data_IF_559417234583
#
_entry.id   IF_559417234583
#
_cell.length_a   1.000
_cell.length_b   1.000
_cell.length_c   1.000
_cell.angle_alpha   90.00
_cell.angle_beta   90.00
_cell.angle_gamma   90.00
#
_symmetry.space_group_name_H-M   'P 1'
#
loop_
_entity.id
_entity.type
_entity.pdbx_description
1 polymer ?
#
# COMPACT_ATOMS: atom_id res chain seq x y z
N UNK A 1 2.22 26.74 -9.64
CA UNK A 1 0.62 27.57 -9.77
C UNK A 1 -0.22 26.24 -10.41
N UNK A 2 -0.06 26.22 -11.29
CA UNK A 2 -0.90 24.70 -11.76
C UNK A 2 -1.29 23.78 -11.28
N UNK A 3 -0.09 23.23 -10.29
CA UNK A 3 -0.42 21.90 -9.30
C UNK A 3 -1.43 22.10 -8.26
N UNK A 4 -1.53 23.39 -7.55
CA UNK A 4 -2.69 23.99 -6.97
C UNK A 4 -3.99 23.98 -7.78
N UNK A 5 -4.14 24.11 -8.53
CA UNK A 5 -5.45 24.26 -9.65
C UNK A 5 -6.27 23.15 -9.87
N UNK A 6 -5.17 21.86 -10.26
CA UNK A 6 -5.71 20.14 -10.55
C UNK A 6 -5.84 19.96 -9.25
N UNK A 7 -5.33 19.79 -8.18
CA UNK A 7 -5.39 19.71 -6.97
C UNK A 7 -6.68 19.62 -6.18
N UNK A 8 -7.22 21.30 -6.65
CA UNK A 8 -8.45 21.65 -6.14
C UNK A 8 -9.52 21.46 -6.89
N UNK A 9 -9.02 20.68 -8.11
CA UNK A 9 -10.07 19.99 -9.00
C UNK A 9 -10.44 18.82 -8.56
N UNK A 10 -9.15 17.79 -8.51
CA UNK A 10 -9.69 16.74 -8.06
C UNK A 10 -9.89 16.29 -7.11
N UNK A 11 -10.08 17.17 -5.86
CA UNK A 11 -9.96 16.91 -4.29
C UNK A 11 -11.46 17.60 -3.99
N UNK A 12 -11.74 18.55 -4.75
CA UNK A 12 -13.08 19.17 -3.95
C UNK A 12 -14.62 19.37 -5.46
N UNK A 13 -13.93 19.92 -6.65
CA UNK A 13 -14.42 20.39 -7.61
C UNK A 13 -14.77 18.14 -8.03
N UNK A 14 -14.11 17.52 -8.55
CA UNK A 14 -14.42 16.46 -9.74
C UNK A 14 -15.51 15.34 -8.49
N UNK A 15 -15.19 15.58 -7.19
CA UNK A 15 -16.28 14.67 -6.38
C UNK A 15 -17.54 15.57 -6.76
N UNK A 16 -17.89 16.34 -6.34
CA UNK A 16 -18.68 17.40 -6.70
C UNK A 16 -20.04 16.73 -7.83
N UNK A 17 -18.77 16.95 -8.91
CA UNK A 17 -19.28 16.65 -10.40
C UNK A 17 -19.44 15.30 -10.69
N UNK A 18 -18.83 14.31 -9.86
CA UNK A 18 -19.37 12.75 -10.25
C UNK A 18 -20.82 12.84 -9.12
N UNK A 19 -20.89 13.10 -8.33
CA UNK A 19 -22.04 13.09 -7.51
C UNK A 19 -23.31 13.51 -8.05
N UNK A 20 -22.90 14.37 -9.14
CA UNK A 20 -24.02 15.34 -9.91
C UNK A 20 -24.16 14.59 -11.28
N UNK A 21 -23.70 13.33 -11.81
CA UNK A 21 -23.10 12.95 -12.97
C UNK A 21 -22.59 13.23 -14.10
N UNK A 22 -22.19 15.05 -14.23
CA UNK A 22 -21.46 15.36 -14.79
C UNK A 22 -20.45 15.20 -15.52
N UNK A 23 -19.45 14.28 -14.29
CA UNK A 23 -18.06 13.78 -14.56
C UNK A 23 -18.11 12.10 -14.11
N UNK A 24 -17.06 11.82 -14.41
CA UNK A 24 -16.07 10.43 -14.14
C UNK A 24 -15.10 10.56 -13.30
N UNK A 25 -14.49 9.95 -12.19
CA UNK A 25 -12.86 10.15 -11.76
C UNK A 25 -11.82 9.98 -12.71
N UNK A 26 -11.05 11.28 -12.37
CA UNK A 26 -10.17 10.85 -13.73
C UNK A 26 -10.51 10.81 -14.86
N UNK A 27 -11.59 11.71 -15.52
CA UNK A 27 -12.40 11.76 -16.86
C UNK A 27 -12.04 10.53 -17.28
N UNK A 28 -12.20 9.60 -16.24
CA UNK A 28 -12.96 7.73 -16.99
C UNK A 28 -11.41 7.37 -16.49
N UNK A 29 -10.16 7.95 -16.06
CA UNK A 29 -8.82 7.02 -15.29
C UNK A 29 -8.90 6.94 -14.58
N UNK A 30 -9.41 6.27 -13.67
CA UNK A 30 -9.39 6.16 -11.95
C UNK A 30 -8.15 6.20 -11.42
N UNK A 31 -6.94 6.06 -12.41
CA UNK A 31 -5.35 6.19 -11.92
C UNK A 31 -4.52 7.47 -12.10
N UNK A 32 -5.68 8.73 -12.79
CA UNK A 32 -5.07 9.62 -13.26
C UNK A 32 -4.15 9.61 -13.95
N UNK A 33 -4.04 8.93 -14.99
CA UNK A 33 -3.07 8.60 -15.50
C UNK A 33 -1.81 7.63 -15.02
N UNK A 34 -1.51 7.91 -13.78
CA UNK A 34 -0.53 6.86 -12.97
C UNK A 34 -0.01 5.38 -14.03
N UNK A 35 -1.43 4.53 -14.47
CA UNK A 35 -1.21 3.57 -15.00
C UNK A 35 -0.23 3.73 -16.21
N UNK A 36 -0.34 5.09 -16.78
CA UNK A 36 0.27 5.13 -17.99
C UNK A 36 1.93 5.42 -17.75
N UNK A 37 2.21 5.84 -16.63
CA UNK A 37 3.86 6.05 -16.23
C UNK A 37 4.80 4.83 -15.94
N UNK A 38 6.24 5.05 -17.19
CA UNK A 38 7.10 4.31 -17.34
C UNK A 38 7.68 3.80 -16.14
N UNK A 39 8.32 2.32 -16.03
CA UNK A 39 8.64 1.89 -14.82
C UNK A 39 9.86 2.37 -15.12
N UNK A 40 10.70 2.59 -13.79
CA UNK A 40 12.08 3.19 -13.92
C UNK A 40 12.75 2.07 -14.38
N UNK A 41 14.25 2.49 -14.77
CA UNK A 41 15.16 1.69 -15.55
C UNK A 41 15.41 0.72 -14.51
N UNK A 42 15.72 0.45 -13.00
CA UNK A 42 16.02 -0.65 -12.20
C UNK A 42 15.03 -1.53 -12.31
N UNK A 43 14.08 -1.50 -12.43
CA UNK A 43 12.34 -1.98 -12.41
C UNK A 43 12.97 -2.29 -13.44
N UNK A 44 12.91 -2.28 -14.55
CA UNK A 44 13.03 -2.93 -16.04
C UNK A 44 13.93 -3.72 -16.06
N UNK A 45 15.13 -3.39 -15.80
CA UNK A 45 16.17 -4.07 -15.47
C UNK A 45 15.76 -5.74 -14.82
N UNK A 46 15.83 -5.41 -13.79
CA UNK A 46 14.96 -6.67 -13.07
C UNK A 46 14.31 -7.17 -13.47
N UNK A 47 13.24 -6.64 -13.63
CA UNK A 47 11.89 -7.95 -14.20
C UNK A 47 11.33 -7.70 -15.60
N UNK A 48 10.94 -6.49 -16.36
CA UNK A 48 10.29 -6.47 -17.52
C UNK A 48 11.14 -7.32 -18.67
N UNK A 49 13.07 -6.54 -18.41
CA UNK A 49 13.62 -6.45 -19.77
C UNK A 49 14.54 -8.38 -18.91
N UNK A 50 14.24 -8.84 -17.89
CA UNK A 50 15.00 -10.49 -17.65
C UNK A 50 14.26 -11.17 -17.86
N UNK A 51 15.23 -12.04 -19.08
CA UNK A 51 15.08 -13.17 -19.56
C UNK A 51 14.20 -14.56 -18.53
N UNK A 52 14.72 -14.35 -17.23
CA UNK A 52 14.49 -15.59 -16.07
C UNK A 52 13.31 -15.09 -15.32
N UNK A 53 12.67 -13.77 -16.29
CA UNK A 53 11.16 -13.61 -15.26
C UNK A 53 10.20 -13.35 -15.97
N UNK A 54 9.23 -14.56 -15.97
CA UNK A 54 8.03 -14.45 -16.76
C UNK A 54 7.46 -13.29 -16.08
N UNK A 55 6.59 -12.07 -16.64
CA UNK A 55 6.00 -11.26 -15.89
C UNK A 55 4.22 -11.49 -16.44
N UNK A 56 3.07 -12.20 -15.71
CA UNK A 56 1.86 -11.88 -16.26
C UNK A 56 1.02 -10.30 -15.37
N UNK A 57 0.73 -9.87 -16.22
CA UNK A 57 0.11 -8.57 -15.77
C UNK A 57 -1.83 -8.88 -15.77
N UNK A 58 -2.45 -9.11 -15.04
CA UNK A 58 -3.92 -8.98 -14.66
C UNK A 58 -4.83 -7.69 -14.15
N UNK A 59 -5.82 -7.48 -14.46
CA UNK A 59 -6.87 -6.87 -13.82
C UNK A 59 -7.81 -7.67 -13.69
N UNK A 60 -8.30 -7.46 -12.25
CA UNK A 60 -9.87 -7.39 -11.55
C UNK A 60 -10.59 -6.64 -11.86
N UNK A 61 -11.95 -7.21 -12.33
CA UNK A 61 -12.82 -5.81 -12.47
C UNK A 61 -13.98 -5.50 -11.37
N UNK A 62 -14.15 -4.41 -10.57
CA UNK A 62 -15.36 -4.67 -9.61
C UNK A 62 -16.50 -3.83 -10.18
N UNK A 63 -17.70 -3.89 -9.47
CA UNK A 63 -19.08 -3.72 -9.53
C UNK A 63 -18.87 -3.53 -8.32
N UNK A 64 -19.36 -2.19 -7.54
CA UNK A 64 -20.02 -2.22 -6.29
C UNK A 64 -19.03 -3.04 -5.26
N UNK A 65 -17.28 -3.10 -5.48
CA UNK A 65 -16.48 -2.87 -4.50
C UNK A 65 -16.88 -5.37 -5.22
N UNK A 66 -17.76 -5.66 -5.56
CA UNK A 66 -17.72 -6.95 -5.83
C UNK A 66 -17.12 -7.21 -7.31
N UNK A 67 -16.11 -8.42 -7.03
CA UNK A 67 -15.40 -8.98 -8.22
C UNK A 67 -16.47 -9.32 -9.50
N UNK A 68 -16.10 -9.02 -10.42
CA UNK A 68 -16.52 -9.56 -11.41
C UNK A 68 -15.60 -10.68 -12.45
N UNK A 69 -15.97 -11.74 -12.58
CA UNK A 69 -15.09 -12.88 -12.49
C UNK A 69 -15.15 -13.41 -14.50
N UNK A 70 -15.83 -12.42 -15.47
CA UNK A 70 -15.76 -13.09 -16.64
C UNK A 70 -14.68 -12.98 -17.22
N UNK A 71 -13.99 -14.08 -17.85
CA UNK A 71 -12.45 -14.06 -18.34
C UNK A 71 -12.89 -12.87 -19.99
N UNK A 72 -13.93 -13.05 -20.25
CA UNK A 72 -14.00 -12.25 -21.55
C UNK A 72 -13.60 -10.74 -21.26
N UNK A 73 -13.54 -10.16 -20.47
CA UNK A 73 -12.94 -8.92 -19.59
C UNK A 73 -11.19 -8.92 -19.80
N UNK A 74 -10.85 -8.30 -20.92
CA UNK A 74 -9.69 -8.17 -21.33
C UNK A 74 -9.03 -6.93 -20.84
N UNK A 75 -7.88 -6.58 -20.81
CA UNK A 75 -7.17 -5.20 -20.44
C UNK A 75 -7.43 -4.19 -21.08
N UNK A 76 -8.07 -4.50 -22.07
CA UNK A 76 -8.32 -3.12 -23.06
C UNK A 76 -9.34 -2.04 -22.16
N UNK A 77 -9.91 -2.26 -21.17
CA UNK A 77 -10.86 -1.46 -20.97
C UNK A 77 -9.54 -0.63 -20.12
N UNK A 78 -9.52 0.96 -20.20
CA UNK A 78 -8.76 1.53 -19.85
C UNK A 78 -9.70 2.95 -18.76
N UNK A 79 -10.78 2.69 -19.14
CA UNK A 79 -11.75 3.77 -18.57
C UNK A 79 -13.00 3.09 -18.09
N UNK A 80 -13.20 4.25 -16.59
CA UNK A 80 -14.76 3.21 -15.09
C UNK A 80 -15.45 5.13 -15.86
N UNK A 81 -16.77 4.68 -15.68
CA UNK A 81 -17.65 3.27 -15.74
C UNK A 81 -18.13 2.48 -16.94
N UNK A 82 -17.73 1.48 -17.12
CA UNK A 82 -17.95 0.60 -18.45
C UNK A 82 -19.06 -0.43 -18.44
N UNK A 83 -20.06 -0.23 -19.26
CA UNK A 83 -21.29 -1.23 -19.17
C UNK A 83 -20.53 -2.48 -19.18
N UNK A 84 -21.10 -3.63 -18.83
CA UNK A 84 -20.73 -5.25 -19.03
C UNK A 84 -21.92 -5.90 -19.33
N UNK A 85 -22.82 -5.82 -19.61
CA UNK A 85 -24.19 -7.07 -19.67
C UNK A 85 -24.66 -5.89 -19.06
N UNK A 86 -25.35 -6.42 -17.85
CA UNK A 86 -26.29 -5.49 -16.94
C UNK A 86 -25.55 -5.14 -15.57
N UNK A 87 -24.25 -5.28 -15.79
CA UNK A 87 -23.44 -4.56 -14.57
C UNK A 87 -22.89 -3.31 -15.17
N UNK A 88 -22.20 -2.53 -14.51
CA UNK A 88 -21.47 -1.26 -14.74
C UNK A 88 -20.45 -1.29 -14.06
N UNK A 89 -19.22 -1.65 -14.42
CA UNK A 89 -17.45 -1.70 -14.02
C UNK A 89 -17.60 -0.11 -13.52
N UNK A 90 -17.33 -0.17 -12.51
CA UNK A 90 -16.66 1.07 -11.10
C UNK A 90 -15.69 1.46 -11.07
N UNK A 91 -14.70 0.48 -10.85
CA UNK A 91 -13.47 0.32 -10.30
C UNK A 91 -12.37 -0.72 -10.98
N UNK A 92 -11.52 -1.01 -10.83
CA UNK A 92 -10.63 -2.43 -11.24
C UNK A 92 -9.19 -2.29 -9.84
N UNK A 93 -8.50 -3.20 -9.84
CA UNK A 93 -7.51 -4.02 -9.00
C UNK A 93 -6.39 -4.49 -10.20
N UNK A 94 -5.27 -3.67 -10.31
CA UNK A 94 -4.30 -4.13 -11.46
C UNK A 94 -3.90 -4.81 -10.44
N UNK A 95 -3.20 -6.72 -11.04
CA UNK A 95 -1.50 -7.44 -9.98
C UNK A 95 -1.32 -7.78 -10.89
N UNK A 96 -0.02 -8.06 -10.58
CA UNK A 96 1.32 -8.58 -11.08
C UNK A 96 2.21 -10.03 -10.44
N UNK A 97 1.72 -10.63 -11.35
CA UNK A 97 2.57 -11.87 -11.26
C UNK A 97 4.21 -12.21 -11.51
N UNK A 98 5.23 -12.11 -10.77
CA UNK A 98 6.22 -12.37 -11.36
C UNK A 98 6.60 -13.82 -10.90
N UNK A 99 7.10 -14.55 -12.07
CA UNK A 99 7.42 -16.25 -11.98
C UNK A 99 8.85 -16.36 -12.19
N UNK A 100 9.54 -16.70 -11.56
CA UNK A 100 10.80 -17.02 -12.22
C UNK A 100 11.04 -18.92 -12.50
N UNK A 101 10.35 -19.34 -13.72
CA UNK A 101 9.97 -20.54 -14.23
C UNK A 101 11.60 -21.58 -14.16
N UNK A 102 12.90 -21.07 -14.48
CA UNK A 102 13.85 -21.93 -14.01
C UNK A 102 14.28 -21.60 -12.68
N UNK A 103 13.84 -20.63 -11.93
CA UNK A 103 14.38 -21.09 -10.34
C UNK A 103 14.62 -22.35 -9.87
N UNK A 104 15.35 -23.18 -9.09
CA UNK A 104 15.27 -24.45 -8.14
C UNK A 104 14.29 -24.06 -6.97
N UNK A 105 12.97 -24.81 -7.46
CA UNK A 105 11.91 -24.76 -6.15
C UNK A 105 12.75 -25.62 -5.21
N UNK A 106 13.23 -25.23 -4.05
CA UNK A 106 13.21 -25.81 -2.88
C UNK A 106 12.62 -26.23 -2.28
N UNK A 107 11.54 -25.88 -1.93
CA UNK A 107 10.32 -25.90 -1.29
C UNK A 107 8.72 -25.65 -1.59
N UNK A 108 7.83 -26.13 -1.55
CA UNK A 108 6.30 -26.04 -2.03
C UNK A 108 5.98 -25.68 -0.87
N UNK A 109 5.82 -24.37 -0.68
CA UNK A 109 4.93 -23.61 0.17
C UNK A 109 4.79 -22.50 -0.32
N UNK A 110 3.44 -21.64 0.17
CA UNK A 110 3.28 -20.67 -0.15
C UNK A 110 3.46 -19.20 0.60
N UNK A 111 4.14 -17.90 0.06
CA UNK A 111 4.77 -17.29 1.29
C UNK A 111 3.84 -16.43 0.63
N UNK A 112 3.85 -15.40 1.84
CA UNK A 112 2.87 -14.00 1.91
C UNK A 112 3.66 -12.84 2.54
N UNK A 113 4.11 -11.92 1.74
CA UNK A 113 4.92 -10.93 2.07
C UNK A 113 3.86 -10.04 2.20
N UNK A 114 3.62 -9.14 3.36
CA UNK A 114 3.39 -8.12 3.69
C UNK A 114 4.20 -6.83 4.24
N UNK A 115 4.45 -6.00 3.35
CA UNK A 115 5.38 -4.76 3.98
C UNK A 115 4.31 -3.76 3.82
N UNK A 116 4.71 -2.41 4.87
CA UNK A 116 3.83 -0.91 5.22
C UNK A 116 4.08 -0.54 3.84
N UNK A 117 3.39 0.32 3.49
CA UNK A 117 3.39 1.41 2.62
C UNK A 117 3.98 3.17 3.35
N UNK A 118 5.50 3.35 2.67
CA UNK A 118 6.14 4.21 3.49
C UNK A 118 4.96 5.60 3.86
N UNK A 119 4.36 5.70 3.45
CA UNK A 119 3.97 7.51 3.07
C UNK A 119 2.63 8.18 3.52
N UNK A 120 1.80 6.89 4.01
CA UNK A 120 0.42 7.23 4.29
C UNK A 120 0.16 7.01 6.28
N UNK A 121 1.12 6.85 6.54
CA UNK A 121 0.48 6.05 8.31
C UNK A 121 0.15 8.00 8.93
N UNK A 122 -0.87 7.50 9.89
CA UNK A 122 -1.46 8.61 10.58
C UNK A 122 -1.30 8.17 12.47
N UNK A 123 -0.97 8.98 13.30
CA UNK A 123 -0.85 8.77 14.75
C UNK A 123 -2.29 8.91 14.91
N UNK A 124 -3.43 8.05 14.77
CA UNK A 124 -4.77 8.31 14.85
C UNK A 124 -5.14 8.31 16.45
N UNK A 125 -3.68 7.25 17.89
CA UNK A 125 -4.71 6.97 18.84
C UNK A 125 -4.27 7.85 20.00
N UNK A 126 -4.41 9.39 19.31
CA UNK A 126 -4.21 10.62 19.97
C UNK A 126 -6.42 10.96 20.64
N UNK A 127 -6.46 11.77 21.25
CA UNK A 127 -8.12 12.26 21.67
C UNK A 127 -8.30 12.71 20.24
N UNK A 128 -7.06 13.86 19.98
CA UNK A 128 -7.15 15.02 18.66
C UNK A 128 -7.76 13.79 17.32
N UNK A 129 -6.75 12.03 17.18
CA UNK A 129 -7.07 11.23 16.35
C UNK A 129 -8.51 11.11 16.51
N UNK A 130 -9.00 10.69 17.58
CA UNK A 130 -10.19 9.73 17.76
C UNK A 130 -11.61 11.32 17.32
N UNK A 131 -11.34 12.18 17.35
CA UNK A 131 -12.23 13.66 16.92
C UNK A 131 -12.16 13.63 15.92
N UNK A 132 -11.04 13.89 15.03
CA UNK A 132 -10.57 13.36 13.44
C UNK A 132 -11.25 12.46 13.08
N UNK A 133 -10.76 11.05 13.31
CA UNK A 133 -11.88 10.17 12.81
C UNK A 133 -13.48 10.47 12.57
N UNK A 134 -14.30 10.85 13.92
CA UNK A 134 -15.05 11.32 13.96
C UNK A 134 -15.78 12.24 13.10
N UNK A 135 -15.29 13.10 12.92
CA UNK A 135 -15.10 13.89 11.42
C UNK A 135 -14.92 13.34 10.54
N UNK A 136 -14.05 12.92 10.24
CA UNK A 136 -13.79 11.82 8.69
C UNK A 136 -14.69 11.21 8.79
N UNK A 137 -15.65 10.18 9.14
CA UNK A 137 -16.79 9.45 9.50
C UNK A 137 -17.98 10.42 8.52
N UNK A 138 -18.47 11.26 9.45
CA UNK A 138 -19.33 12.18 9.02
C UNK A 138 -18.78 12.62 7.30
N UNK A 139 -17.70 13.54 7.07
CA UNK A 139 -17.52 13.30 5.92
C UNK A 139 -17.24 12.87 4.79
N UNK A 140 -16.61 11.42 5.40
CA UNK A 140 -16.44 10.46 3.99
C UNK A 140 -17.07 10.71 2.80
N UNK A 141 -18.31 10.19 3.33
CA UNK A 141 -19.40 9.92 2.00
C UNK A 141 -19.51 10.79 0.82
N UNK A 142 -19.25 12.12 0.92
CA UNK A 142 -19.05 13.76 0.46
C UNK A 142 -17.39 13.73 -0.16
N UNK A 143 -16.69 13.99 0.92
CA UNK A 143 -15.66 14.97 1.09
C UNK A 143 -14.50 13.37 1.46
N UNK A 144 -14.66 12.21 1.00
CA UNK A 144 -13.67 11.12 1.41
C UNK A 144 -11.67 11.51 0.78
N UNK A 145 -11.81 11.83 -0.53
CA UNK A 145 -10.80 12.92 -0.68
C UNK A 145 -9.61 13.97 -0.64
N UNK A 146 -10.83 14.88 0.73
CA UNK A 146 -10.39 15.95 1.24
C UNK A 146 -9.11 15.16 1.76
N UNK A 147 -8.09 16.41 1.77
CA UNK A 147 -6.89 15.78 2.95
C UNK A 147 -6.90 16.55 3.91
N UNK A 148 -6.75 16.04 4.97
CA UNK A 148 -6.91 16.64 5.99
C UNK A 148 -5.94 16.01 7.54
N UNK A 149 -5.01 15.24 7.14
CA UNK A 149 -4.52 14.56 8.27
C UNK A 149 -2.85 14.67 7.72
N UNK A 150 -1.95 15.60 8.41
CA UNK A 150 -0.82 15.54 7.71
C UNK A 150 0.53 14.60 8.02
N UNK A 151 0.84 13.50 7.02
CA UNK A 151 1.21 12.55 7.34
C UNK A 151 2.93 12.80 8.28
N UNK A 152 3.54 11.80 8.63
CA UNK A 152 4.41 11.90 9.89
C UNK A 152 5.64 12.03 8.60
N UNK A 153 6.29 13.47 8.10
CA UNK A 153 7.54 13.43 7.55
C UNK A 153 8.82 13.63 8.26
N UNK A 154 9.95 13.24 7.44
CA UNK A 154 11.19 13.75 8.05
C UNK A 154 12.04 12.56 8.85
N UNK A 155 13.06 12.01 9.16
CA UNK A 155 13.51 11.13 9.42
C UNK A 155 12.68 9.94 9.65
N UNK A 156 12.23 9.11 8.22
CA UNK A 156 11.67 8.02 7.87
C UNK A 156 12.55 6.84 8.38
N UNK A 157 13.58 7.60 7.75
CA UNK A 157 14.89 6.30 7.00
C UNK A 157 16.12 6.93 8.08
N UNK A 158 16.81 6.01 8.76
CA UNK A 158 18.29 7.22 8.99
C UNK A 158 19.12 7.42 7.51
N UNK A 159 18.96 7.16 6.41
CA UNK A 159 19.21 7.15 5.31
C UNK A 159 19.05 8.25 4.56
N UNK A 160 19.55 9.57 4.47
CA UNK A 160 18.47 10.86 3.91
C UNK A 160 18.29 10.61 2.21
N UNK A 161 19.22 9.63 1.82
CA UNK A 161 18.34 9.40 0.54
C UNK A 161 17.37 8.59 0.22
N UNK A 162 16.86 8.24 0.86
CA UNK A 162 15.44 7.36 0.98
C UNK A 162 14.19 8.44 0.68
N UNK A 163 14.56 9.80 1.78
CA UNK A 163 13.98 10.94 1.73
C UNK A 163 13.87 11.79 0.49
N UNK A 164 15.35 11.94 0.18
CA UNK A 164 15.46 12.88 -1.25
C UNK A 164 14.55 11.89 -2.30
N UNK A 165 14.67 10.56 -3.03
CA UNK A 165 14.69 10.12 -3.65
C UNK A 165 12.78 10.07 -3.75
N UNK A 166 12.38 9.70 -2.31
CA UNK A 166 10.80 9.90 -2.64
C UNK A 166 10.22 11.21 -2.50
N UNK A 167 10.96 12.44 -2.36
CA UNK A 167 11.05 13.87 -2.52
C UNK A 167 10.70 14.05 -4.57
N UNK A 168 11.25 13.39 -5.08
CA UNK A 168 11.92 13.61 -6.64
C UNK A 168 10.78 12.27 -7.25
N UNK A 169 10.06 11.18 -6.74
CA UNK A 169 9.54 10.29 -7.00
C UNK A 169 8.03 11.36 -8.02
N UNK A 170 8.00 11.44 -8.79
CA UNK A 170 6.37 12.19 -9.60
C UNK A 170 5.04 11.12 -8.95
N UNK A 171 5.64 9.71 -8.63
CA UNK A 171 4.04 8.89 -8.14
C UNK A 171 4.19 8.89 -6.84
N UNK A 172 5.15 9.60 -6.02
CA UNK A 172 4.88 9.81 -4.17
C UNK A 172 3.79 10.79 -4.38
N UNK A 173 2.49 10.20 -3.48
CA UNK A 173 2.09 11.64 -3.13
C UNK A 173 2.30 12.61 -1.97
N UNK A 174 2.76 13.62 -2.35
CA UNK A 174 3.10 14.53 -0.91
C UNK A 174 1.92 15.66 -0.39
N UNK A 175 0.79 14.85 -0.81
CA UNK A 175 -0.24 15.79 -0.37
C UNK A 175 -0.54 15.71 1.69
N UNK A 176 -1.24 15.83 1.97
CA UNK A 176 -2.00 15.51 3.47
C UNK A 176 -2.76 13.85 3.33
N UNK A 177 -2.47 13.20 4.38
CA UNK A 177 -3.75 11.93 4.25
C UNK A 177 -5.25 12.28 4.24
N UNK A 178 -5.73 11.69 2.79
CA UNK A 178 -7.15 11.75 2.42
C UNK A 178 -7.80 10.98 3.75
N UNK A 179 -9.03 11.70 4.20
CA UNK A 179 -10.09 11.12 5.12
C UNK A 179 -10.20 9.52 4.68
N UNK A 180 -10.70 9.71 3.23
CA UNK A 180 -11.03 7.94 2.97
C UNK A 180 -9.82 7.01 3.40
N UNK A 181 -8.42 7.68 2.89
CA UNK A 181 -7.54 6.54 3.05
C UNK A 181 -7.23 6.44 4.92
N UNK A 182 -7.41 7.40 5.40
CA UNK A 182 -7.39 7.23 7.30
C UNK A 182 -8.05 6.27 7.58
N UNK A 183 -9.73 6.38 7.48
CA UNK A 183 -10.57 5.66 7.94
C UNK A 183 -10.43 4.04 7.04
N UNK A 184 -9.97 4.04 5.47
CA UNK A 184 -9.62 2.85 5.55
C UNK A 184 -8.51 1.64 6.69
N UNK A 185 -7.34 2.45 6.65
CA UNK A 185 -6.52 2.06 7.52
C UNK A 185 -7.11 2.12 9.24
N UNK A 186 -8.05 2.25 9.65
CA UNK A 186 -8.49 2.61 10.42
C UNK A 186 -9.75 0.94 10.96
N UNK A 187 -10.07 0.80 9.80
CA UNK A 187 -11.02 -0.15 9.49
C UNK A 187 -10.63 -1.87 9.27
N UNK A 188 -9.42 -1.19 8.62
CA UNK A 188 -8.62 -2.46 8.45
C UNK A 188 -7.69 -2.73 10.01
N UNK A 189 -7.04 -2.01 10.43
CA UNK A 189 -6.76 -2.53 11.88
C UNK A 189 -7.61 -2.98 12.67
N UNK A 190 -9.05 -2.28 13.02
CA UNK A 190 -10.06 -2.76 13.78
C UNK A 190 -10.23 -3.79 12.92
N UNK A 191 -10.49 -4.54 12.02
CA UNK A 191 -10.83 -5.77 11.55
C UNK A 191 -9.78 -6.98 11.98
N UNK A 192 -8.02 -6.43 11.73
CA UNK A 192 -7.02 -7.37 11.73
C UNK A 192 -7.26 -7.65 13.60
N UNK A 193 -6.96 -6.52 14.48
CA UNK A 193 -7.72 -6.78 15.49
C UNK A 193 -8.30 -7.65 15.76
N UNK A 194 -9.72 -7.84 15.66
CA UNK A 194 -10.56 -8.56 15.94
C UNK A 194 -10.45 -9.76 15.84
N UNK A 195 -9.50 -10.07 14.04
CA UNK A 195 -9.35 -11.08 13.61
C UNK A 195 -8.05 -11.81 13.82
N UNK A 196 -7.32 -11.81 14.55
CA UNK A 196 -5.83 -12.17 14.95
C UNK A 196 -6.00 -13.19 15.58
N UNK A 197 -6.84 -13.83 16.32
CA UNK A 197 -7.07 -15.15 17.17
C UNK A 197 -6.81 -16.11 16.53
N UNK A 198 -7.76 -15.99 14.79
CA UNK A 198 -7.92 -16.97 14.15
C UNK A 198 -6.64 -17.03 13.12
N UNK A 199 -5.39 -16.32 13.15
CA UNK A 199 -3.99 -16.44 12.47
C UNK A 199 -3.66 -17.66 12.91
N UNK A 200 -3.74 -18.54 12.10
CA UNK A 200 -2.29 -20.17 12.48
C UNK A 200 -1.37 -20.17 11.84
N UNK A 201 -1.43 -19.52 11.15
CA UNK A 201 -0.03 -19.69 9.74
C UNK A 201 1.09 -19.13 10.28
N UNK A 202 2.40 -19.28 10.43
CA UNK A 202 3.46 -18.77 10.28
C UNK A 202 4.01 -18.03 10.78
N UNK A 203 4.51 -16.51 11.05
CA UNK A 203 4.32 -15.31 11.53
C UNK A 203 5.35 -14.45 11.93
N UNK A 204 6.70 -13.86 10.72
CA UNK A 204 7.71 -12.93 11.37
C UNK A 204 7.01 -11.82 11.11
N UNK A 205 7.58 -10.90 12.43
CA UNK A 205 7.39 -9.31 12.01
C UNK A 205 8.75 -8.47 12.57
N UNK A 206 9.27 -7.75 11.37
CA UNK A 206 10.02 -7.24 11.34
C UNK A 206 9.61 -5.95 12.07
N UNK A 207 10.35 -5.05 12.80
CA UNK A 207 9.54 -3.93 13.05
C UNK A 207 10.88 -2.75 13.80
N UNK A 208 11.05 -1.45 13.66
CA UNK A 208 12.03 -0.62 14.42
C UNK A 208 11.40 -0.34 15.28
N UNK A 209 12.74 -0.58 16.25
CA UNK A 209 12.43 0.22 17.50
C UNK A 209 12.25 1.66 17.99
N UNK A 210 12.78 2.55 16.50
CA UNK A 210 12.22 3.77 17.11
C UNK A 210 11.42 3.92 15.97
N UNK A 211 10.93 3.58 15.08
CA UNK A 211 9.56 3.89 14.31
C UNK A 211 8.34 4.88 14.20
N UNK A 212 8.60 5.83 13.66
CA UNK A 212 8.06 7.19 14.21
C UNK A 212 5.86 6.88 13.38
N UNK A 213 6.42 6.38 11.80
CA UNK A 213 5.44 6.08 11.72
C UNK A 213 4.33 5.29 11.51
N UNK A 214 4.73 3.70 12.35
CA UNK A 214 3.93 2.91 13.35
C UNK A 214 4.64 2.80 14.51
N UNK A 215 3.56 1.77 15.56
CA UNK A 215 4.08 2.13 17.00
C UNK A 215 4.66 0.76 16.99
N UNK A 216 6.07 0.20 17.02
CA UNK A 216 6.29 -0.68 17.71
C UNK A 216 5.33 -1.94 18.88
N UNK A 217 4.92 -0.87 19.66
CA UNK A 217 3.80 -1.01 20.68
C UNK A 217 2.90 -1.94 19.71
N UNK A 218 2.22 -1.43 19.18
CA UNK A 218 1.12 -2.41 18.03
C UNK A 218 1.55 -3.44 17.71
N UNK A 219 2.66 -3.68 17.40
CA UNK A 219 3.55 -5.13 16.63
C UNK A 219 3.63 -5.92 17.73
N UNK A 220 4.04 -5.18 19.01
CA UNK A 220 3.86 -6.15 20.58
C UNK A 220 2.89 -6.76 20.84
N UNK A 221 1.65 -5.94 20.63
CA UNK A 221 0.34 -6.35 21.37
C UNK A 221 0.15 -7.10 20.30
N UNK A 222 -0.12 -7.08 19.03
CA UNK A 222 -0.65 -8.00 18.02
C UNK A 222 0.28 -9.48 18.17
N UNK A 223 1.14 -9.64 18.16
CA UNK A 223 2.29 -10.55 18.72
C UNK A 223 2.15 -11.19 19.62
N UNK A 224 1.13 -10.67 21.17
CA UNK A 224 0.94 -11.62 21.75
C UNK A 224 -0.76 -12.20 21.90
N UNK A 225 -1.22 -11.39 21.10
CA UNK A 225 -2.50 -12.29 20.56
C UNK A 225 -2.85 -12.91 19.24
N UNK A 226 -1.84 -13.10 18.58
CA UNK A 226 -1.69 -14.31 17.78
C UNK A 226 -1.65 -15.30 18.27
N UNK A 227 -2.34 -16.18 17.45
CA UNK A 227 -2.25 -17.76 18.03
C UNK A 227 -1.77 -18.36 16.42
N UNK A 228 -0.77 -18.53 16.11
CA UNK A 228 0.08 -19.19 15.48
C UNK A 228 1.22 -19.70 16.62
N UNK A 229 1.73 -21.23 16.70
CA UNK A 229 3.14 -22.02 16.71
C UNK A 229 4.11 -21.43 16.44
N UNK A 230 4.29 -20.76 15.65
CA UNK A 230 5.22 -20.16 15.11
C UNK A 230 5.88 -18.91 14.60
N UNK A 231 6.04 -18.02 15.62
CA UNK A 231 6.32 -16.81 15.57
C UNK A 231 6.86 -16.00 15.95
N UNK A 232 7.56 -15.42 15.32
CA UNK A 232 8.99 -14.46 15.40
C UNK A 232 8.38 -12.39 15.48
N UNK A 233 9.29 -11.82 16.45
CA UNK A 233 8.87 -10.41 16.00
C UNK A 233 10.53 -9.90 16.91
N UNK A 234 11.56 -9.58 15.48
CA UNK A 234 13.24 -9.28 15.84
C UNK A 234 12.62 -7.54 15.79
N UNK A 235 13.28 -7.21 16.65
CA UNK A 235 13.19 -5.33 16.71
C UNK A 235 14.30 -5.11 16.43
N UNK A 236 13.92 -3.87 15.37
CA UNK A 236 15.31 -3.25 14.73
C UNK A 236 15.48 -2.21 15.12
N UNK A 237 17.18 -1.93 15.81
CA UNK A 237 17.62 -1.39 16.27
C UNK A 237 17.69 0.18 15.05
N UNK A 238 17.55 1.82 15.74
CA UNK A 238 17.88 2.37 14.94
C UNK A 238 19.19 2.79 14.92
N UNK A 239 20.10 3.62 14.12
CA UNK A 239 21.43 4.28 14.18
C UNK A 239 21.04 5.87 13.63
N UNK A 240 21.98 6.55 14.13
CA UNK A 240 21.97 7.89 13.73
C UNK A 240 23.18 7.70 12.22
N UNK A 241 22.37 7.98 11.18
CA UNK A 241 23.29 7.89 10.14
C UNK A 241 23.61 6.93 9.29
N UNK A 242 23.79 6.83 7.96
CA UNK A 242 24.46 5.74 7.13
C UNK A 242 25.77 5.66 6.99
N UNK A 243 26.30 4.31 7.97
CA UNK A 243 27.55 3.89 7.58
C UNK A 243 27.89 2.79 7.10
N UNK A 244 28.91 2.44 6.49
CA UNK A 244 29.07 0.65 5.86
C UNK A 244 28.36 -0.04 6.70
N UNK A 245 28.30 0.09 7.88
CA UNK A 245 27.29 -0.97 8.75
C UNK A 245 26.00 -1.13 8.65
N UNK A 246 25.30 0.19 8.33
CA UNK A 246 24.15 0.43 7.95
C UNK A 246 23.41 -0.51 6.46
N UNK A 247 24.33 -0.08 5.73
CA UNK A 247 24.32 -1.54 4.30
C UNK A 247 24.43 -2.81 4.42
N UNK A 248 24.84 -3.42 6.01
CA UNK A 248 25.29 -5.09 6.32
C UNK A 248 23.74 -4.86 6.76
N UNK A 249 23.18 -3.95 8.05
CA UNK A 249 22.16 -3.94 9.09
C UNK A 249 21.26 -4.46 8.16
N UNK A 250 20.72 -3.17 6.95
CA UNK A 250 20.12 -3.59 5.85
C UNK A 250 19.77 -5.16 5.14
N UNK A 251 21.36 -5.10 4.74
CA UNK A 251 21.06 -6.78 4.27
C UNK A 251 21.07 -7.74 5.48
N UNK A 252 20.99 -7.56 6.39
CA UNK A 252 20.98 -8.31 7.45
C UNK A 252 19.18 -8.55 7.98
N UNK A 253 18.90 -7.62 7.63
CA UNK A 253 17.37 -7.82 7.67
C UNK A 253 16.55 -8.68 7.20
N UNK A 254 17.18 -8.03 5.50
CA UNK A 254 16.81 -9.08 4.29
C UNK A 254 16.88 -10.84 4.53
N UNK A 255 18.67 -10.56 4.78
CA UNK A 255 18.93 -12.07 4.97
C UNK A 255 18.29 -12.82 6.09
N UNK A 256 17.65 -11.92 7.12
CA UNK A 256 17.11 -12.89 8.29
C UNK A 256 15.54 -12.73 7.71
N UNK A 257 14.99 -12.28 7.09
CA UNK A 257 13.77 -12.39 6.62
C UNK A 257 13.63 -13.55 5.87
N UNK A 258 14.83 -13.67 4.87
CA UNK A 258 14.93 -14.94 3.65
C UNK A 258 15.27 -16.58 4.86
N UNK A 259 16.12 -16.22 5.80
CA UNK A 259 16.17 -17.46 6.86
C UNK A 259 15.99 -17.80 7.40
N UNK A 260 14.47 -16.61 7.61
CA UNK A 260 13.13 -17.17 8.43
C UNK A 260 12.14 -17.93 7.26
N UNK A 261 12.41 -17.63 6.33
CA UNK A 261 11.30 -18.25 5.28
C UNK A 261 12.01 -19.68 4.96
N UNK A 262 13.12 -19.80 4.91
CA UNK A 262 13.99 -21.08 4.41
C UNK A 262 13.95 -22.30 5.85
N UNK A 263 13.71 -21.64 7.18
CA UNK A 263 13.49 -22.69 8.55
C UNK A 263 12.09 -23.36 7.95
N UNK A 264 11.03 -22.37 7.63
CA UNK A 264 9.71 -22.84 7.72
C UNK A 264 9.42 -24.11 6.70
N UNK A 265 10.20 -24.33 6.01
CA UNK A 265 10.02 -24.96 4.54
C UNK A 265 11.24 -26.20 4.60
#
# INVERSE_FOLDING_TARGET
>A
MWDKLREWYYVLIEPLLVYFGLTTWGHGDPTYGRNALPYSPLEREAIYDNAAVKVTRRRVYLCEGKPVLDTALGEHITTVPYPWGAQVIDAWVNYYVWEMPHATQRMNADVYLVHGINDYSVRLASDAGKIMELVGRMLSTVAGRLPLLRAIKGKISDDPKVEYYAALDPQVYHGFVRIGTALAIVAGLDHVNEIVGHVRCPVAIHHGSHDRVTSPKGSQAFFARLNSESKSLPMLKSTPEMSVEDVERRNAVIQAIASWFLQLC
#
